data_IF_962454575759
#
_entry.id   IF_962454575759
#
_cell.length_a   1.000
_cell.length_b   1.000
_cell.length_c   1.000
_cell.angle_alpha   90.00
_cell.angle_beta   90.00
_cell.angle_gamma   90.00
#
_symmetry.space_group_name_H-M   'P 1'
#
loop_
_entity.id
_entity.type
_entity.pdbx_description
1 polymer ?
#
# COMPACT_ATOMS: atom_id res chain seq x y z
N UNK A 1 7.02 -6.56 -1.44
CA UNK A 1 5.41 -6.71 -1.05
C UNK A 1 6.55 -6.86 0.44
N UNK A 2 5.71 -5.71 1.48
CA UNK A 2 6.11 -5.99 2.82
C UNK A 2 4.50 -6.18 3.70
N UNK A 3 4.41 -7.00 4.13
CA UNK A 3 3.08 -7.38 5.21
C UNK A 3 3.61 -7.13 7.10
N UNK A 4 3.07 -6.71 7.65
CA UNK A 4 3.06 -6.67 8.78
C UNK A 4 1.69 -6.47 9.76
N UNK A 5 1.41 -7.62 10.32
CA UNK A 5 -0.04 -7.30 11.47
C UNK A 5 0.28 -7.32 13.06
N UNK A 6 0.17 -6.43 13.33
CA UNK A 6 0.09 -5.96 15.18
C UNK A 6 -1.34 -5.87 15.70
N UNK A 7 -1.24 -6.79 17.02
CA UNK A 7 -2.26 -6.59 18.14
C UNK A 7 -2.09 -6.36 19.13
N UNK A 8 -3.03 -5.13 19.14
CA UNK A 8 -3.14 -4.09 20.44
C UNK A 8 -4.23 -4.49 21.08
N UNK A 9 -4.22 -5.47 21.83
CA UNK A 9 -5.40 -5.32 22.91
C UNK A 9 -6.12 -4.55 24.13
N UNK A 10 -5.16 -3.08 24.04
CA UNK A 10 -5.59 -1.85 24.89
C UNK A 10 -5.74 -0.84 23.58
N UNK A 11 -5.77 -0.70 22.70
CA UNK A 11 -6.55 0.47 21.90
C UNK A 11 -8.14 -0.01 21.20
N UNK A 12 -9.13 1.08 20.97
CA UNK A 12 -10.12 0.88 20.73
C UNK A 12 -10.60 0.05 19.22
N UNK A 13 -9.18 0.17 18.31
CA UNK A 13 -9.27 -1.32 17.42
C UNK A 13 -8.31 -1.99 17.37
N UNK A 14 -8.39 -3.51 17.55
CA UNK A 14 -7.79 -4.07 18.73
C UNK A 14 -6.64 -4.93 17.46
N UNK A 15 -6.74 -4.71 16.20
CA UNK A 15 -5.87 -5.49 15.02
C UNK A 15 -6.01 -4.25 13.81
N UNK A 16 -5.14 -3.87 13.26
CA UNK A 16 -4.58 -3.11 11.95
C UNK A 16 -3.84 -3.86 10.95
N UNK A 17 -3.91 -4.21 9.68
CA UNK A 17 -3.05 -4.36 8.93
C UNK A 17 -2.44 -3.50 7.97
N UNK A 18 -1.01 -3.27 8.02
CA UNK A 18 -0.46 -2.61 7.22
C UNK A 18 0.45 -3.62 5.75
N UNK A 19 -0.24 -3.02 4.68
CA UNK A 19 0.57 -3.38 3.79
C UNK A 19 1.23 -2.29 2.55
N UNK A 20 2.29 -2.34 2.37
CA UNK A 20 3.17 -1.78 1.23
C UNK A 20 3.05 -2.46 -0.10
N UNK A 21 2.26 -1.71 -0.98
CA UNK A 21 2.70 -2.06 -2.18
C UNK A 21 3.51 -1.35 -3.03
N UNK A 22 4.39 -2.14 -4.11
CA UNK A 22 4.98 -1.44 -5.59
C UNK A 22 4.44 -2.14 -6.01
N UNK A 23 4.26 -0.92 -7.34
CA UNK A 23 3.79 -1.74 -8.52
C UNK A 23 4.29 -0.66 -9.57
N UNK A 24 4.07 -1.57 -10.83
CA UNK A 24 5.34 -0.02 -12.12
C UNK A 24 4.06 0.94 -12.04
N UNK A 25 2.51 0.31 -12.37
CA UNK A 25 1.26 1.32 -12.30
C UNK A 25 0.36 1.14 -11.50
N UNK A 26 -0.16 2.03 -10.18
CA UNK A 26 -1.50 2.30 -9.64
C UNK A 26 -2.06 3.53 -10.27
N UNK A 27 -3.60 2.67 -10.71
CA UNK A 27 -4.64 2.84 -11.18
C UNK A 27 -5.83 3.35 -10.20
N UNK A 28 -6.20 4.53 -9.75
CA UNK A 28 -7.20 4.94 -8.79
C UNK A 28 -8.18 5.61 -9.39
N UNK A 29 -9.46 5.22 -10.40
CA UNK A 29 -10.57 5.39 -10.75
C UNK A 29 -9.88 6.08 -12.33
N UNK A 30 -10.31 7.47 -11.78
CA UNK A 30 -9.88 7.98 -13.45
C UNK A 30 -8.30 8.74 -13.66
N UNK A 31 -7.54 8.23 -12.34
CA UNK A 31 -5.98 8.36 -12.10
C UNK A 31 -5.39 7.61 -12.19
N UNK A 32 -3.98 7.71 -13.27
CA UNK A 32 -2.94 6.77 -12.92
C UNK A 32 -1.68 7.46 -12.70
N UNK A 33 -0.85 6.48 -12.27
CA UNK A 33 0.30 7.28 -11.31
C UNK A 33 1.35 5.84 -12.40
N UNK A 34 2.32 5.90 -13.21
CA UNK A 34 3.27 5.56 -13.92
C UNK A 34 4.27 5.58 -13.08
N UNK A 35 5.49 4.40 -12.27
CA UNK A 35 6.37 4.99 -11.65
C UNK A 35 7.48 4.60 -12.61
N UNK A 36 7.39 3.98 -14.14
CA UNK A 36 8.40 3.36 -14.97
C UNK A 36 8.88 4.84 -15.60
N UNK A 37 10.64 4.85 -15.61
CA UNK A 37 11.26 5.93 -16.15
C UNK A 37 10.88 6.28 -18.13
N UNK A 38 11.04 7.63 -18.31
CA UNK A 38 10.25 7.61 -19.39
C UNK A 38 11.06 6.67 -20.31
N UNK A 39 10.69 6.07 -21.19
CA UNK A 39 11.41 5.52 -22.39
C UNK A 39 11.78 6.57 -23.42
N UNK A 40 13.57 6.23 -23.59
CA UNK A 40 14.34 7.70 -24.71
C UNK A 40 14.26 6.74 -26.10
#
# INVERSE_FOLDING_TARGET
>A
MHYKETLDATNEVPMTIAMTFSAETITVGNAELDNRWPKV
#
